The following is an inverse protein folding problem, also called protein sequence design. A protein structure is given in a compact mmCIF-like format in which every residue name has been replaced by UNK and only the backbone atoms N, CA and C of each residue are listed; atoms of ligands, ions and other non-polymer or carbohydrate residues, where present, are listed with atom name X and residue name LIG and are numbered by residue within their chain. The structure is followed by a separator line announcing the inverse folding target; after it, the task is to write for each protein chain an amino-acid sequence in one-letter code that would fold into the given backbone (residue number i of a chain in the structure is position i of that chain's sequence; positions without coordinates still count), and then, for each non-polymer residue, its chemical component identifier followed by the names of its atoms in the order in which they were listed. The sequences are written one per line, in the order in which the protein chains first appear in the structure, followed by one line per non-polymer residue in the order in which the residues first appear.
data_IF_724495493132
#
_entry.id   IF_724495493132
#
_cell.length_a   1.000
_cell.length_b   1.000
_cell.length_c   1.000
_cell.angle_alpha   90.00
_cell.angle_beta   90.00
_cell.angle_gamma   90.00
#
_symmetry.space_group_name_H-M   'P 1'
#
loop_
_entity.id
_entity.type
_entity.pdbx_description
1 polymer ?
#
# COMPACT_ATOMS: atom_id res chain seq x y z
N UNK A 1 31.34 -38.72 -20.87
CA UNK A 1 31.34 -38.35 -19.67
C UNK A 1 31.20 -36.69 -19.31
N UNK A 2 30.08 -36.58 -19.16
CA UNK A 2 29.51 -35.24 -19.10
C UNK A 2 29.68 -34.86 -17.71
N UNK A 3 30.60 -34.09 -17.13
CA UNK A 3 30.85 -33.80 -15.74
C UNK A 3 29.63 -32.72 -15.51
N UNK A 4 28.39 -33.00 -15.12
CA UNK A 4 27.50 -31.95 -14.53
C UNK A 4 28.06 -31.09 -13.60
N UNK A 5 28.53 -29.81 -13.27
CA UNK A 5 28.79 -29.00 -12.15
C UNK A 5 27.72 -28.79 -11.72
N UNK A 6 27.57 -29.24 -10.17
CA UNK A 6 26.23 -28.99 -9.51
C UNK A 6 26.53 -27.40 -8.98
N UNK A 7 25.66 -26.80 -9.03
CA UNK A 7 25.61 -25.47 -8.72
C UNK A 7 25.30 -25.50 -7.34
N UNK A 8 26.04 -25.07 -5.82
CA UNK A 8 25.33 -25.06 -4.98
C UNK A 8 25.13 -23.47 -4.45
N UNK A 9 23.57 -23.31 -4.58
CA UNK A 9 23.40 -21.99 -3.95
C UNK A 9 23.59 -21.72 -2.68
N UNK A 10 23.95 -20.82 -1.93
CA UNK A 10 23.87 -20.80 -0.02
C UNK A 10 23.23 -19.44 -0.50
N UNK A 11 22.12 -20.27 0.47
CA UNK A 11 20.52 -18.87 0.74
C UNK A 11 21.57 -18.09 1.84
N UNK A 12 21.30 -17.20 1.86
CA UNK A 12 21.69 -16.26 3.06
C UNK A 12 20.64 -15.40 3.43
N UNK A 13 19.78 -16.18 4.42
CA UNK A 13 18.75 -15.17 5.34
C UNK A 13 19.37 -14.28 6.01
N UNK A 14 18.46 -13.34 6.38
CA UNK A 14 18.79 -12.41 7.16
C UNK A 14 17.63 -11.64 7.08
N UNK A 15 17.51 -11.78 8.47
CA UNK A 15 16.49 -10.99 8.79
C UNK A 15 16.48 -9.84 9.47
N UNK A 16 15.62 -8.68 9.57
CA UNK A 16 15.79 -7.45 10.03
C UNK A 16 14.28 -6.94 11.00
N UNK A 17 14.23 -7.14 12.33
CA UNK A 17 13.24 -6.45 12.55
C UNK A 17 13.41 -5.27 13.13
N UNK A 18 12.11 -4.29 12.62
CA UNK A 18 12.20 -2.74 13.65
C UNK A 18 12.33 -2.55 14.63
N UNK A 19 13.54 -2.37 15.30
CA UNK A 19 13.87 -1.26 16.51
C UNK A 19 14.32 -0.33 15.81
N UNK A 20 13.70 1.02 16.49
CA UNK A 20 13.98 2.17 16.22
C UNK A 20 15.02 2.64 16.29
N UNK A 21 15.97 3.72 14.76
CA UNK A 21 16.81 4.26 15.47
C UNK A 21 16.84 5.31 13.91
N UNK A 22 16.03 6.92 13.73
CA UNK A 22 16.47 7.68 12.92
C UNK A 22 17.95 8.21 12.74
N UNK A 23 18.79 8.42 11.64
CA UNK A 23 19.33 8.66 10.99
C UNK A 23 19.41 9.63 9.93
N UNK A 24 18.93 10.69 9.88
CA UNK A 24 19.33 11.86 9.03
C UNK A 24 19.61 11.92 7.33
N UNK A 25 18.93 12.06 6.62
CA UNK A 25 18.69 12.51 5.08
C UNK A 25 18.14 13.65 4.90
N UNK A 26 18.23 14.99 3.95
CA UNK A 26 17.71 16.08 4.11
C UNK A 26 16.24 15.40 2.59
N UNK A 27 15.48 15.90 2.90
CA UNK A 27 14.23 16.55 2.28
C UNK A 27 14.12 16.00 0.86
N UNK A 28 13.17 14.97 0.77
CA UNK A 28 12.70 14.15 -0.24
C UNK A 28 11.96 13.13 0.05
N UNK A 29 12.10 12.18 0.85
CA UNK A 29 11.26 11.24 1.74
C UNK A 29 10.06 11.81 2.44
N UNK A 30 8.72 11.15 2.48
CA UNK A 30 7.68 11.15 3.51
C UNK A 30 7.90 10.34 4.39
N UNK A 31 7.78 11.04 6.03
CA UNK A 31 7.92 10.12 7.07
C UNK A 31 6.75 10.23 8.04
N UNK A 32 6.88 8.88 8.79
CA UNK A 32 5.58 9.21 9.53
C UNK A 32 5.45 10.50 10.36
N UNK A 33 4.49 10.81 10.98
CA UNK A 33 4.31 12.21 11.62
C UNK A 33 2.79 11.73 12.70
N UNK A 34 3.21 12.08 13.87
CA UNK A 34 2.68 11.78 15.19
C UNK A 34 2.39 13.12 16.16
N UNK A 35 1.08 12.83 16.96
CA UNK A 35 0.80 13.74 18.26
C UNK A 35 0.69 12.48 19.45
N UNK A 36 0.20 13.36 20.40
CA UNK A 36 -0.41 11.99 21.44
C UNK A 36 -1.09 11.13 20.97
N UNK A 37 -1.76 11.39 20.51
CA UNK A 37 -3.36 10.58 19.93
C UNK A 37 -3.54 10.29 18.67
N UNK A 38 -3.00 10.88 17.79
CA UNK A 38 -3.25 11.07 16.02
C UNK A 38 -1.37 10.51 15.68
N UNK A 39 -1.71 9.51 14.92
CA UNK A 39 -0.60 8.68 14.08
C UNK A 39 -1.04 8.97 12.27
N UNK A 40 0.00 9.35 11.58
CA UNK A 40 -0.15 9.56 10.20
C UNK A 40 0.93 8.22 9.52
N UNK A 41 1.64 7.43 8.48
CA UNK A 41 2.05 6.65 7.83
C UNK A 41 2.76 7.86 7.05
N UNK A 42 3.06 8.95 6.66
CA UNK A 42 3.78 9.61 6.05
C UNK A 42 3.23 11.43 6.48
N UNK A 43 4.23 12.28 6.23
CA UNK A 43 4.03 13.79 5.97
C UNK A 43 3.71 14.32 4.67
N UNK A 44 3.90 13.08 3.72
CA UNK A 44 4.47 13.54 1.94
C UNK A 44 3.56 12.55 1.62
N UNK A 45 2.48 12.21 0.88
CA UNK A 45 2.07 11.17 -0.01
C UNK A 45 1.74 11.76 -1.64
N UNK A 46 1.53 10.46 -2.61
CA UNK A 46 1.50 11.03 -3.31
C UNK A 46 1.25 9.75 -4.53
N UNK A 47 0.95 9.95 -6.02
CA UNK A 47 0.57 8.57 -6.68
C UNK A 47 -0.49 7.86 -6.20
N UNK A 48 -0.50 6.25 -6.16
CA UNK A 48 -1.00 5.82 -5.85
C UNK A 48 -1.10 5.06 -4.55
N UNK A 49 -0.30 6.03 -3.89
CA UNK A 49 0.09 5.28 -2.10
C UNK A 49 -1.32 5.55 -1.39
N UNK A 50 -1.59 4.78 -0.56
CA UNK A 50 -2.44 5.16 0.44
C UNK A 50 -1.91 5.71 1.95
N UNK A 51 -2.65 6.90 2.71
CA UNK A 51 -2.14 7.02 3.95
C UNK A 51 -3.17 6.45 4.83
N UNK A 52 -1.92 5.75 6.39
CA UNK A 52 -2.57 5.12 7.14
C UNK A 52 -3.00 6.21 8.21
N UNK A 53 -3.93 6.70 8.75
CA UNK A 53 -4.30 7.49 9.90
C UNK A 53 -4.98 6.56 11.26
N UNK A 54 -3.91 6.82 12.07
CA UNK A 54 -4.72 5.78 13.34
C UNK A 54 -4.73 7.16 14.51
N UNK A 55 -5.37 6.61 15.16
CA UNK A 55 -6.11 7.21 16.64
C UNK A 55 -5.57 6.22 17.73
N UNK A 56 -4.70 6.75 18.69
CA UNK A 56 -3.97 5.76 19.98
C UNK A 56 -4.46 6.20 20.71
N UNK A 57 -6.07 6.84 21.52
CA UNK A 57 -6.08 7.64 22.76
C UNK A 57 -6.95 6.26 22.82
N UNK A 58 -6.39 6.21 24.35
CA UNK A 58 -6.61 5.53 25.71
C UNK A 58 -8.15 5.26 26.25
N UNK A 59 -8.63 6.52 26.27
CA UNK A 59 -10.22 6.54 26.65
C UNK A 59 -11.53 6.22 25.73
N UNK A 60 -10.84 5.37 24.37
CA UNK A 60 -11.49 5.46 23.33
C UNK A 60 -11.02 3.88 22.59
N UNK A 61 -10.09 3.07 23.32
CA UNK A 61 -9.98 1.93 23.44
C UNK A 61 -10.59 0.69 23.65
N UNK A 62 -11.64 0.46 24.20
CA UNK A 62 -12.37 -0.18 24.82
C UNK A 62 -13.28 -0.88 23.70
N UNK A 63 -13.82 -2.18 23.66
CA UNK A 63 -14.61 -3.07 23.32
C UNK A 63 -16.22 -2.36 22.61
N UNK A 64 -16.65 -1.08 23.52
CA UNK A 64 -17.88 -0.23 23.42
C UNK A 64 -17.64 1.37 23.08
N UNK A 65 -16.32 1.51 22.91
CA UNK A 65 -16.05 2.94 22.55
C UNK A 65 -16.74 2.97 20.91
N UNK A 66 -16.99 4.45 21.13
CA UNK A 66 -17.67 5.35 20.30
C UNK A 66 -16.52 5.72 19.51
N UNK A 67 -16.95 5.26 18.14
CA UNK A 67 -16.04 5.95 16.86
C UNK A 67 -15.81 7.31 17.05
N UNK A 68 -14.26 7.89 16.80
CA UNK A 68 -14.07 9.04 17.20
C UNK A 68 -14.20 9.82 15.76
N UNK A 69 -14.32 11.01 16.65
CA UNK A 69 -14.46 12.49 15.57
C UNK A 69 -12.97 12.31 14.93
N UNK A 70 -12.90 12.59 13.55
CA UNK A 70 -11.34 12.44 12.32
C UNK A 70 -12.46 13.11 11.72
N UNK A 71 -11.41 14.10 11.41
CA UNK A 71 -11.76 14.79 9.74
C UNK A 71 -10.48 14.72 8.84
N UNK A 72 -10.61 14.51 7.80
CA UNK A 72 -9.16 14.67 6.66
C UNK A 72 -9.94 15.71 5.47
N UNK A 73 -9.37 16.95 5.61
CA UNK A 73 -9.34 18.17 4.61
C UNK A 73 -10.91 18.66 4.88
N UNK A 74 -11.43 18.59 6.47
CA UNK A 74 -12.91 19.01 6.82
C UNK A 74 -13.66 18.15 6.69
N UNK A 75 -13.60 17.34 5.94
CA UNK A 75 -14.31 16.19 5.65
C UNK A 75 -14.24 14.89 6.60
N UNK A 76 -15.49 14.53 7.50
CA UNK A 76 -15.30 13.40 8.58
C UNK A 76 -14.94 12.27 7.74
N UNK A 77 -14.12 11.71 8.42
CA UNK A 77 -13.62 10.24 8.37
C UNK A 77 -14.75 8.76 9.19
N UNK A 78 -14.59 8.08 7.92
CA UNK A 78 -15.29 6.78 8.77
C UNK A 78 -13.45 6.22 9.63
N UNK A 79 -13.76 5.34 10.66
CA UNK A 79 -12.83 4.53 11.41
C UNK A 79 -13.29 3.20 11.76
N UNK A 80 -12.12 2.55 11.72
CA UNK A 80 -12.31 1.28 12.41
C UNK A 80 -11.58 0.61 13.41
N UNK A 81 -12.04 0.45 14.56
CA UNK A 81 -11.39 -0.01 15.73
C UNK A 81 -11.13 -1.33 15.40
N UNK A 82 -9.23 -1.65 15.63
CA UNK A 82 -8.39 -2.58 15.36
C UNK A 82 -8.29 -3.42 16.75
N UNK A 83 -8.57 -4.33 16.88
CA UNK A 83 -7.96 -5.59 18.09
C UNK A 83 -7.10 -5.09 18.96
N UNK A 84 -6.09 -4.12 18.43
CA UNK A 84 -5.32 -3.80 20.04
C UNK A 84 -6.10 -2.18 20.80
N UNK A 85 -7.36 -2.00 19.88
CA UNK A 85 -7.84 -0.63 20.47
C UNK A 85 -7.84 0.63 20.24
N UNK A 86 -6.76 0.46 19.11
CA UNK A 86 -6.34 1.90 18.41
C UNK A 86 -7.74 1.80 17.05
N UNK A 87 -7.79 2.74 16.32
CA UNK A 87 -8.39 3.46 15.20
C UNK A 87 -7.71 3.50 13.94
N UNK A 88 -8.62 2.81 12.88
CA UNK A 88 -7.75 3.20 11.24
C UNK A 88 -8.76 3.71 10.76
N UNK A 89 -8.13 4.12 9.90
CA UNK A 89 -8.94 5.16 8.26
C UNK A 89 -7.25 4.56 7.55
N UNK A 90 -8.04 4.37 6.40
CA UNK A 90 -7.16 4.70 5.31
C UNK A 90 -7.79 5.57 3.88
N UNK A 91 -6.44 6.22 3.37
CA UNK A 91 -7.24 7.64 2.35
C UNK A 91 -6.11 7.55 1.21
N UNK A 92 -6.84 7.92 0.09
CA UNK A 92 -6.18 7.71 -1.48
C UNK A 92 -6.21 9.19 -2.08
N UNK A 93 -5.91 9.26 -3.39
CA UNK A 93 -6.57 10.05 -4.46
C UNK A 93 -7.29 9.47 -4.80
N UNK A 94 -8.50 10.05 -5.49
CA UNK A 94 -9.38 9.10 -6.10
C UNK A 94 -9.50 9.60 -7.70
N UNK A 95 -8.81 10.37 -8.48
CA UNK A 95 -8.91 9.83 -9.57
C UNK A 95 -7.15 8.58 -9.86
N UNK A 96 -6.35 9.10 -9.25
CA UNK A 96 -5.36 7.77 -9.36
C UNK A 96 -5.56 6.63 -9.05
N UNK A 97 -6.42 6.70 -7.75
CA UNK A 97 -7.17 5.61 -7.45
C UNK A 97 -7.94 4.54 -8.66
N UNK A 98 -8.86 5.18 -9.23
CA UNK A 98 -9.59 4.80 -10.46
C UNK A 98 -8.75 4.55 -11.64
N UNK A 99 -8.02 5.11 -12.09
CA UNK A 99 -6.85 4.86 -13.23
C UNK A 99 -6.31 3.80 -12.83
N UNK A 100 -5.82 3.43 -11.40
CA UNK A 100 -4.76 2.06 -11.62
C UNK A 100 -5.51 0.90 -11.31
N UNK A 101 -6.72 0.92 -10.50
CA UNK A 101 -7.67 0.20 -10.42
C UNK A 101 -8.51 -0.43 -11.87
N UNK A 102 -8.78 0.71 -12.39
CA UNK A 102 -9.64 0.13 -14.25
C UNK A 102 -7.85 -0.18 -14.53
N UNK A 103 -7.12 -0.27 -14.64
CA UNK A 103 -5.90 -0.78 -15.59
C UNK A 103 -5.65 -2.36 -15.37
N UNK A 104 -6.00 -2.60 -13.89
CA UNK A 104 -6.20 -3.57 -13.15
C UNK A 104 -7.01 -4.70 -13.14
N UNK A 105 -7.18 -5.35 -14.79
CA UNK A 105 -8.05 -6.19 -15.14
C UNK A 105 -8.16 -8.14 -14.64
N UNK A 106 -7.39 -7.60 -13.63
CA UNK A 106 -7.45 -9.25 -13.13
C UNK A 106 -7.93 -9.10 -11.15
N UNK A 107 -8.86 -9.34 -10.63
CA UNK A 107 -8.89 -9.01 -9.61
C UNK A 107 -8.01 -9.80 -8.61
N UNK A 108 -7.49 -9.55 -7.59
CA UNK A 108 -6.37 -10.03 -6.64
C UNK A 108 -5.03 -9.73 -7.05
N UNK A 109 -4.89 -9.09 -7.91
CA UNK A 109 -3.47 -8.63 -8.61
C UNK A 109 -2.87 -7.37 -8.30
N UNK A 110 -1.81 -6.52 -8.48
CA UNK A 110 -1.27 -5.67 -9.42
C UNK A 110 -1.40 -4.56 -7.83
N UNK A 111 -1.88 -3.32 -7.70
CA UNK A 111 -2.69 -2.06 -7.32
C UNK A 111 -4.11 -2.12 -7.75
N UNK A 112 -4.62 -3.33 -7.13
CA UNK A 112 -6.53 -3.47 -7.26
C UNK A 112 -6.45 -3.16 -6.03
N UNK A 113 -7.24 -1.68 -6.05
CA UNK A 113 -8.40 -0.95 -4.75
C UNK A 113 -9.64 -1.80 -4.32
N UNK A 114 -10.04 -2.53 -5.33
CA UNK A 114 -11.22 -3.15 -4.49
C UNK A 114 -12.49 -3.05 -5.72
N UNK A 115 -13.56 -3.27 -4.67
CA UNK A 115 -14.89 -2.62 -5.20
C UNK A 115 -15.28 -0.76 -5.67
N UNK A 116 -15.24 0.18 -6.14
CA UNK A 116 -15.39 1.55 -6.15
C UNK A 116 -17.19 1.29 -5.45
N UNK A 117 -17.13 1.74 -4.66
CA UNK A 117 -18.44 2.17 -4.06
C UNK A 117 -19.08 3.95 -4.12
N UNK A 118 -20.36 4.21 -4.70
CA UNK A 118 -20.17 5.76 -4.55
C UNK A 118 -21.64 6.23 -3.52
N UNK A 119 -21.73 4.60 -3.18
CA UNK A 119 -23.63 5.02 -2.02
C UNK A 119 -23.05 3.43 -1.08
N UNK A 120 -21.60 3.62 -0.42
CA UNK A 120 -21.45 2.10 0.42
C UNK A 120 -22.36 1.93 1.08
N UNK A 121 -23.05 0.87 1.24
CA UNK A 121 -24.01 0.16 2.39
C UNK A 121 -23.93 -0.92 3.22
N UNK A 122 -22.68 -0.60 3.35
CA UNK A 122 -21.75 -1.77 4.30
C UNK A 122 -21.41 -1.53 5.67
N UNK A 123 -21.41 -0.42 5.91
CA UNK A 123 -21.68 0.45 6.71
C UNK A 123 -22.79 0.80 7.77
N UNK A 124 -22.90 0.50 8.82
CA UNK A 124 -23.81 1.12 9.82
C UNK A 124 -23.79 2.96 9.86
N UNK A 125 -23.60 3.69 8.87
CA UNK A 125 -23.36 4.80 9.00
C UNK A 125 -23.17 5.64 7.38
N UNK A 126 -23.27 6.88 7.53
CA UNK A 126 -22.37 7.20 6.30
C UNK A 126 -21.49 8.04 6.26
N UNK A 127 -20.74 7.77 4.55
CA UNK A 127 -19.49 8.48 4.43
C UNK A 127 -19.04 9.76 4.52
N UNK A 128 -19.94 10.56 4.21
CA UNK A 128 -20.26 12.08 3.71
C UNK A 128 -21.01 11.48 2.21
N UNK A 129 -21.32 12.79 1.55
CA UNK A 129 -21.84 12.70 0.35
C UNK A 129 -20.85 12.95 -0.38
N UNK A 130 -21.40 12.09 -1.91
CA UNK A 130 -20.52 11.89 -2.57
C UNK A 130 -18.88 11.38 -2.33
N UNK A 131 -19.11 10.35 -1.26
CA UNK A 131 -18.30 10.10 -1.07
C UNK A 131 -18.01 8.92 -1.81
N UNK A 132 -16.48 8.72 -2.32
CA UNK A 132 -16.30 7.00 -2.92
C UNK A 132 -15.00 6.80 -2.76
N UNK A 133 -15.47 5.26 -2.35
CA UNK A 133 -15.03 4.67 -1.22
C UNK A 133 -14.46 3.05 -1.74
N UNK A 134 -13.40 2.67 -2.04
CA UNK A 134 -12.86 1.15 -2.22
C UNK A 134 -12.75 0.49 -1.09
N UNK A 135 -13.64 -0.53 -1.02
CA UNK A 135 -13.70 -1.67 0.06
C UNK A 135 -13.20 -2.59 -0.64
N UNK A 136 -12.32 -3.67 0.12
CA UNK A 136 -11.98 -5.10 0.15
C UNK A 136 -13.26 -5.94 -0.61
N UNK A 137 -14.35 -5.94 0.17
CA UNK A 137 -15.84 -6.39 0.08
C UNK A 137 -15.98 -6.77 -1.93
N UNK A 138 -16.48 -7.62 -2.22
CA UNK A 138 -17.43 -7.78 -3.54
C UNK A 138 -18.37 -6.84 -4.28
N UNK A 139 -18.82 -6.43 -2.90
CA UNK A 139 -19.91 -5.39 -3.17
C UNK A 139 -20.03 -4.20 -2.57
N UNK A 140 -21.11 -3.50 -3.28
CA UNK A 140 -20.93 -1.88 -2.11
C UNK A 140 -22.41 -1.80 -0.94
N UNK A 141 -22.53 -3.48 -0.88
CA UNK A 141 -24.04 -2.85 0.44
C UNK A 141 -23.43 -4.21 1.16
N UNK A 142 -24.50 -4.58 2.58
CA UNK A 142 -23.84 -5.70 3.64
C UNK A 142 -24.15 -7.04 2.64
N UNK A 143 -24.10 -7.08 1.23
CA UNK A 143 -23.79 -8.74 0.86
C UNK A 143 -22.32 -9.30 1.04
N UNK A 144 -22.07 -10.65 1.59
CA UNK A 144 -20.90 -11.23 1.10
C UNK A 144 -20.24 -11.89 0.04
N UNK A 145 -19.21 -11.78 -0.17
CA UNK A 145 -18.36 -12.53 -1.26
C UNK A 145 -17.01 -12.59 -0.77
N UNK A 146 -15.53 -13.09 -1.56
CA UNK A 146 -14.56 -13.08 -1.36
C UNK A 146 -13.87 -11.64 -1.62
N UNK A 147 -13.79 -10.97 -1.27
CA UNK A 147 -12.73 -9.60 -1.30
C UNK A 147 -11.57 -9.70 -2.26
N UNK A 148 -11.27 -8.71 -3.35
CA UNK A 148 -9.96 -8.73 -4.42
C UNK A 148 -9.21 -7.76 -3.42
N UNK A 149 -9.22 -6.55 -3.33
CA UNK A 149 -8.44 -5.64 -2.69
C UNK A 149 -6.68 -6.23 -2.44
N UNK A 150 -6.13 -5.38 -3.46
CA UNK A 150 -4.28 -5.68 -2.91
C UNK A 150 -3.79 -4.39 -2.82
N UNK A 151 -4.31 -3.29 -2.57
CA UNK A 151 -3.45 -2.16 -2.57
C UNK A 151 -3.29 -2.38 -0.87
N UNK A 152 -4.61 -2.69 -0.02
CA UNK A 152 -3.74 -2.66 1.72
C UNK A 152 -3.61 -4.18 1.73
N UNK A 153 -2.45 -5.09 2.43
CA UNK A 153 -2.71 -5.86 2.73
C UNK A 153 -2.60 -7.16 3.99
N UNK A 154 -2.04 -6.06 4.97
CA UNK A 154 -1.85 -6.40 6.44
C UNK A 154 -2.46 -5.99 7.18
N UNK A 155 -4.19 -4.97 6.94
CA UNK A 155 -4.83 -4.18 8.13
C UNK A 155 -5.09 -4.64 9.37
N UNK A 156 -4.55 -3.82 10.35
CA UNK A 156 -5.26 -4.38 11.57
C UNK A 156 -6.64 -5.10 11.44
N UNK A 157 -6.51 -6.56 12.20
CA UNK A 157 -7.90 -6.81 12.53
C UNK A 157 -9.20 -6.21 13.31
N UNK A 158 -9.89 -6.03 12.63
CA UNK A 158 -11.30 -5.70 13.26
C UNK A 158 -11.82 -6.10 14.71
N UNK A 159 -11.66 -5.72 15.54
CA UNK A 159 -12.38 -5.68 17.18
C UNK A 159 -13.74 -6.32 17.21
N UNK A 160 -14.14 -7.39 17.54
CA UNK A 160 -15.48 -7.97 18.01
C UNK A 160 -15.49 -7.03 19.06
N UNK A 161 -16.55 -5.74 18.69
CA UNK A 161 -16.90 -5.08 19.64
C UNK A 161 -18.76 -4.88 19.69
N UNK A 162 -18.91 -3.59 20.06
CA UNK A 162 -20.55 -3.58 20.34
C UNK A 162 -20.73 -4.14 18.62
N UNK A 163 -20.40 -3.22 17.45
CA UNK A 163 -20.64 -3.78 16.41
C UNK A 163 -19.00 -4.14 15.80
N UNK A 164 -19.21 -4.95 14.50
CA UNK A 164 -17.44 -5.56 14.01
C UNK A 164 -16.81 -3.79 13.92
N UNK A 165 -15.78 -3.81 14.37
CA UNK A 165 -15.13 -2.51 14.15
C UNK A 165 -15.27 -1.44 14.97
N UNK A 166 -16.21 -1.74 16.21
CA UNK A 166 -17.24 -0.60 16.65
C UNK A 166 -17.83 0.74 15.41
N UNK A 167 -17.69 0.26 14.38
CA UNK A 167 -18.43 1.41 13.31
C UNK A 167 -19.95 0.88 12.53
N UNK A 168 -19.93 -0.08 13.16
CA UNK A 168 -21.37 -0.79 12.70
C UNK A 168 -20.70 -1.62 11.38
N UNK A 169 -19.91 -2.20 11.00
CA UNK A 169 -19.49 -2.58 9.50
C UNK A 169 -20.27 -4.08 9.64
N UNK A 170 -20.83 -4.25 8.95
CA UNK A 170 -22.03 -5.48 8.12
C UNK A 170 -20.92 -6.86 8.17
N UNK A 171 -19.71 -6.78 7.79
CA UNK A 171 -19.50 -8.21 6.97
C UNK A 171 -17.96 -7.68 7.56
N UNK A 172 -16.76 -8.48 8.03
CA UNK A 172 -15.51 -8.62 7.92
C UNK A 172 -14.80 -8.24 6.27
N UNK A 173 -15.86 -8.57 5.43
CA UNK A 173 -14.71 -9.24 3.94
C UNK A 173 -14.87 -7.55 3.61
N UNK A 174 -15.14 -6.52 4.06
CA UNK A 174 -15.83 -5.13 3.45
C UNK A 174 -14.16 -4.19 4.76
N UNK A 175 -13.88 -4.76 5.09
CA UNK A 175 -12.54 -4.34 5.64
C UNK A 175 -11.16 -5.08 5.12
N UNK A 176 -10.50 -4.47 4.44
CA UNK A 176 -10.37 -3.02 4.59
C UNK A 176 -11.17 -1.79 3.62
N UNK A 177 -10.87 -0.65 3.62
CA UNK A 177 -11.65 0.09 3.00
C UNK A 177 -11.07 1.60 2.89
N UNK A 178 -11.07 2.25 1.60
CA UNK A 178 -10.26 3.33 1.38
C UNK A 178 -11.30 4.37 1.10
N UNK A 179 -11.24 5.66 1.90
CA UNK A 179 -11.83 6.45 1.82
C UNK A 179 -11.33 7.21 0.59
N UNK A 180 -11.62 7.92 -0.72
CA UNK A 180 -10.85 8.86 -1.61
C UNK A 180 -11.18 10.25 -1.96
N UNK A 181 -10.19 11.21 -1.68
CA UNK A 181 -10.77 12.79 -1.69
C UNK A 181 -9.74 12.98 -3.36
N UNK A 182 -10.44 13.68 -4.12
CA UNK A 182 -9.93 14.46 -5.29
C UNK A 182 -8.45 15.38 -4.81
N UNK A 183 -7.54 14.73 -4.94
CA UNK A 183 -5.93 15.83 -4.57
C UNK A 183 -5.76 16.48 -5.76
N UNK A 184 -4.34 17.31 -5.53
CA UNK A 184 -3.73 17.66 -6.92
C UNK A 184 -2.12 17.78 -5.90
N UNK A 185 -1.40 17.99 -6.73
CA UNK A 185 0.30 17.97 -6.65
C UNK A 185 0.46 19.67 -5.77
N UNK A 186 1.05 19.57 -4.47
CA UNK A 186 0.82 20.62 -3.77
C UNK A 186 -0.31 20.71 -2.70
N UNK A 187 -1.50 20.36 -2.58
CA UNK A 187 -2.45 19.68 -1.57
C UNK A 187 -1.85 19.67 -0.04
N UNK A 188 -2.42 20.70 0.46
CA UNK A 188 -2.19 21.04 2.18
C UNK A 188 -3.40 19.85 3.14
N UNK A 189 -3.27 18.77 3.15
CA UNK A 189 -4.13 18.19 3.52
C UNK A 189 -4.51 18.02 4.83
N UNK A 190 -5.41 19.23 5.65
CA UNK A 190 -5.64 18.54 7.57
C UNK A 190 -6.47 17.54 7.78
N UNK A 191 -5.62 17.20 9.13
CA UNK A 191 -5.86 16.04 9.88
C UNK A 191 -6.35 16.22 11.10
N UNK A 192 -7.64 16.43 11.45
CA UNK A 192 -8.01 16.75 12.67
C UNK A 192 -8.82 15.76 13.59
N UNK A 193 -8.45 15.37 14.75
CA UNK A 193 -9.02 14.72 15.99
C UNK A 193 -9.90 15.57 16.64
N UNK A 194 -11.25 15.63 16.81
CA UNK A 194 -11.98 16.42 17.44
C UNK A 194 -11.95 17.69 16.76
N UNK A 195 -13.26 18.59 17.35
CA UNK A 195 -13.39 20.03 16.70
C UNK A 195 -11.86 21.00 17.11
N UNK A 196 -11.60 21.57 15.82
CA UNK A 196 -10.47 22.26 15.28
C UNK A 196 -9.95 22.66 14.29
N UNK A 197 -8.67 23.33 14.62
CA UNK A 197 -7.57 23.21 13.45
C UNK A 197 -7.15 22.06 13.40
N UNK A 198 -6.60 21.12 12.45
CA UNK A 198 -5.68 20.32 12.34
C UNK A 198 -4.36 20.02 13.18
N UNK A 199 -4.45 18.66 13.83
CA UNK A 199 -3.34 18.50 14.41
C UNK A 199 -2.43 18.45 13.87
N UNK A 200 -2.70 17.47 12.36
CA UNK A 200 -1.31 17.23 11.21
C UNK A 200 -1.86 17.81 9.90
N UNK A 201 -1.14 18.29 9.24
CA UNK A 201 -0.91 18.73 8.08
C UNK A 201 0.08 17.59 7.08
N UNK A 202 -0.43 17.18 6.06
CA UNK A 202 0.07 16.24 5.47
C UNK A 202 0.36 16.59 3.76
N UNK A 203 0.85 16.96 3.09
CA UNK A 203 1.20 17.50 1.54
C UNK A 203 1.04 16.10 0.17
N UNK A 204 -0.08 16.02 -0.05
CA UNK A 204 0.02 15.57 -1.44
C UNK A 204 0.92 16.22 -2.66
N UNK A 205 1.42 15.66 -3.01
CA UNK A 205 2.48 15.87 -3.94
C UNK A 205 2.61 14.87 -4.89
N UNK A 206 3.17 15.10 -6.17
CA UNK A 206 3.45 14.45 -7.41
C UNK A 206 5.07 14.30 -7.38
N UNK A 207 5.68 13.95 -6.48
CA UNK A 207 7.39 13.95 -6.03
C UNK A 207 7.93 13.69 -8.32
N UNK A 208 7.27 14.39 -8.89
CA UNK A 208 8.11 14.45 -10.08
C UNK A 208 9.48 14.76 -10.36
N UNK A 209 10.50 13.84 -10.80
CA UNK A 209 11.66 14.09 -10.51
C UNK A 209 12.55 14.01 -9.49
N UNK A 210 11.76 13.40 -8.39
CA UNK A 210 12.84 12.63 -7.08
C UNK A 210 13.32 11.56 -7.30
N UNK A 211 12.34 10.51 -8.06
CA UNK A 211 12.91 9.61 -8.42
C UNK A 211 14.15 9.14 -9.19
N UNK A 212 15.18 8.66 -8.36
CA UNK A 212 16.25 8.27 -8.73
C UNK A 212 17.05 6.64 -8.99
N UNK A 213 17.69 6.32 -9.44
CA UNK A 213 18.13 5.29 -10.08
C UNK A 213 19.79 5.22 -10.29
N UNK A 214 20.21 4.07 -9.46
CA UNK A 214 21.96 4.36 -9.66
C UNK A 214 22.01 2.77 -9.51
N UNK A 215 23.30 2.40 -10.18
CA UNK A 215 23.97 1.41 -10.21
C UNK A 215 25.52 1.67 -9.43
N UNK A 216 25.70 0.44 -8.68
CA UNK A 216 26.80 0.63 -7.57
C UNK A 216 28.58 0.93 -8.70
N UNK A 217 28.03 0.40 -9.77
CA UNK A 217 29.33 1.01 -10.94
C UNK A 217 28.74 0.99 -12.65
N UNK A 218 30.14 1.80 -12.83
CA UNK A 218 29.56 1.54 -14.49
C UNK A 218 29.56 0.40 -15.30
N UNK A 219 30.83 -0.43 -14.75
CA UNK A 219 30.75 -1.60 -15.87
C UNK A 219 30.66 -3.15 -14.87
N UNK A 220 30.34 -4.10 -15.29
CA UNK A 220 29.91 -5.57 -14.13
C UNK A 220 31.21 -6.54 -15.35
N UNK A 221 32.02 -7.03 -14.62
CA UNK A 221 32.08 -8.25 -15.17
C UNK A 221 31.42 -8.99 -15.31
N UNK A 222 31.33 -10.47 -16.17
CA UNK A 222 30.64 -11.60 -16.27
C UNK A 222 30.70 -12.26 -14.91
N UNK A 223 29.17 -12.55 -14.80
CA UNK A 223 28.85 -13.94 -13.51
C UNK A 223 29.34 -12.67 -12.41
N UNK A 224 29.01 -11.46 -12.73
CA UNK A 224 29.02 -10.11 -10.97
C UNK A 224 28.05 -9.98 -11.00
N UNK A 225 27.80 -9.64 -9.52
CA UNK A 225 26.24 -9.42 -9.43
C UNK A 225 25.94 -8.11 -9.36
N UNK A 226 24.86 -7.54 -10.38
CA UNK A 226 24.64 -5.91 -10.14
C UNK A 226 23.90 -5.75 -9.10
N UNK A 227 24.24 -4.47 -8.43
CA UNK A 227 23.77 -3.63 -7.37
C UNK A 227 22.96 -2.52 -7.93
N UNK A 228 22.04 -2.55 -7.23
CA UNK A 228 21.22 -0.60 -8.04
C UNK A 228 20.65 -0.23 -6.65
N UNK A 229 20.18 1.26 -6.74
CA UNK A 229 19.46 1.50 -5.31
C UNK A 229 18.31 2.52 -6.59
N UNK A 230 17.12 1.83 -6.29
CA UNK A 230 15.93 2.82 -6.69
C UNK A 230 15.66 3.98 -5.68
N UNK A 231 15.39 5.27 -5.55
CA UNK A 231 14.71 5.65 -4.53
C UNK A 231 13.63 6.26 -5.87
N UNK A 232 12.67 6.11 -4.84
CA UNK A 232 11.12 6.54 -5.23
C UNK A 232 10.19 6.28 -4.22
N UNK A 233 9.82 7.48 -3.46
CA UNK A 233 8.31 6.96 -2.52
C UNK A 233 6.88 6.71 -3.11
N UNK A 234 7.06 6.79 -4.38
CA UNK A 234 5.61 6.19 -5.56
C UNK A 234 6.16 4.52 -5.25
N UNK A 235 7.23 4.54 -4.98
CA UNK A 235 6.83 2.37 -4.43
C UNK A 235 6.67 1.87 -3.17
N UNK A 236 6.50 3.01 -2.65
CA UNK A 236 5.45 2.29 -0.78
C UNK A 236 4.28 2.64 -0.94
N UNK A 237 3.61 1.87 -1.23
CA UNK A 237 1.97 2.27 -1.32
C UNK A 237 0.91 1.68 -0.27
N UNK A 238 1.66 0.21 0.41
CA UNK A 238 0.93 0.01 1.52
C UNK A 238 1.19 0.41 2.61
N UNK A 239 0.69 1.17 3.41
CA UNK A 239 1.53 1.74 4.67
C UNK A 239 1.32 0.14 5.86
N UNK A 240 0.63 -0.53 5.48
CA UNK A 240 0.69 -1.94 6.13
C UNK A 240 1.15 -3.05 6.04
N UNK A 241 2.07 -2.84 5.14
CA UNK A 241 3.26 -3.84 4.54
C UNK A 241 3.92 -3.89 3.73
N UNK A 242 5.34 -4.50 3.36
CA UNK A 242 6.27 -4.21 2.75
C UNK A 242 5.64 -4.50 1.47
N UNK A 243 5.95 -4.00 0.45
CA UNK A 243 5.75 -4.05 -0.82
C UNK A 243 6.87 -4.71 -1.70
N UNK A 244 6.31 -5.75 -2.85
CA UNK A 244 6.81 -6.30 -3.45
C UNK A 244 6.87 -5.67 -4.77
N UNK A 245 8.16 -5.42 -5.65
CA UNK A 245 7.76 -4.71 -6.85
C UNK A 245 8.50 -6.55 -8.10
N UNK A 246 8.00 -6.20 -8.93
CA UNK A 246 8.67 -6.87 -10.03
C UNK A 246 8.80 -6.64 -11.10
N UNK A 247 10.21 -6.35 -11.77
CA UNK A 247 10.57 -5.61 -12.82
C UNK A 247 10.51 -6.30 -13.80
N UNK A 248 10.34 -6.09 -14.82
CA UNK A 248 11.21 -7.05 -16.58
C UNK A 248 12.31 -5.83 -16.31
N UNK A 249 13.11 -6.99 -17.10
CA UNK A 249 14.88 -6.97 -17.26
C UNK A 249 15.28 -7.45 -18.89
N UNK A 250 14.02 -7.79 -19.36
CA UNK A 250 14.73 -8.06 -20.87
C UNK A 250 14.09 -7.22 -22.18
N UNK A 251 13.55 -6.29 -21.73
CA UNK A 251 13.59 -5.09 -22.48
C UNK A 251 11.87 -3.84 -22.82
N UNK A 252 11.25 -4.75 -21.76
CA UNK A 252 9.94 -3.35 -21.49
C UNK A 252 10.38 -2.49 -20.52
N UNK A 253 10.86 -2.85 -19.30
CA UNK A 253 11.05 -2.32 -18.36
C UNK A 253 9.84 -1.70 -17.66
N UNK A 254 9.31 -3.23 -17.81
CA UNK A 254 7.60 -2.70 -17.05
C UNK A 254 8.19 -3.36 -15.79
N UNK A 255 7.34 -2.23 -14.22
CA UNK A 255 7.28 -2.60 -13.26
C UNK A 255 5.59 -2.91 -13.06
N UNK A 256 5.57 -4.39 -11.82
CA UNK A 256 4.73 -4.71 -11.48
C UNK A 256 4.71 -4.85 -9.72
N UNK A 257 3.16 -4.20 -9.40
CA UNK A 257 2.90 -4.82 -8.25
C UNK A 257 3.18 -5.88 -7.58
N UNK A 258 3.16 -6.56 -7.06
CA UNK A 258 3.55 -8.39 -6.39
C UNK A 258 2.79 -9.00 -7.40
N UNK A 259 3.83 -9.19 -9.03
CA UNK A 259 3.04 -10.25 -9.74
C UNK A 259 3.50 -11.95 -9.13
N UNK A 260 4.98 -11.88 -8.34
CA UNK A 260 5.67 -12.60 -7.56
C UNK A 260 5.33 -12.22 -5.86
N UNK A 261 4.67 -13.17 -4.94
CA UNK A 261 4.89 -13.67 -3.93
C UNK A 261 5.93 -13.26 -3.25
N UNK A 262 6.19 -13.43 -1.48
CA UNK A 262 7.79 -13.23 -1.30
C UNK A 262 8.23 -14.28 -0.97
N UNK A 263 7.86 -15.81 -1.99
CA UNK A 263 8.44 -17.28 -1.90
C UNK A 263 8.65 -17.27 -3.13
N UNK A 264 8.33 -16.30 -4.28
CA UNK A 264 8.77 -16.39 -5.95
C UNK A 264 7.96 -17.07 -6.56
N UNK A 265 6.62 -17.43 -6.04
CA UNK A 265 5.67 -18.03 -6.80
C UNK A 265 4.32 -17.25 -7.30
N UNK A 266 3.94 -17.12 -8.41
CA UNK A 266 3.21 -16.39 -8.88
C UNK A 266 2.10 -15.99 -8.05
N UNK A 267 1.17 -15.09 -7.72
CA UNK A 267 0.34 -15.04 -7.24
C UNK A 267 -0.57 -15.67 -7.77
N UNK A 268 -1.48 -16.23 -7.22
CA UNK A 268 -2.97 -17.33 -7.19
C UNK A 268 -3.92 -15.60 -7.16
N UNK A 269 -4.70 -16.03 -8.15
CA UNK A 269 -5.85 -15.22 -9.14
C UNK A 269 -7.24 -16.11 -9.33
N UNK A 270 -8.20 -15.47 -9.55
CA UNK A 270 -9.09 -16.01 -10.00
C UNK A 270 -9.17 -16.17 -11.28
N UNK A 271 -8.12 -16.19 -12.17
CA UNK A 271 -7.49 -16.44 -13.52
C UNK A 271 -6.25 -17.63 -12.95
N UNK A 272 -6.63 -18.77 -14.23
CA UNK A 272 -5.72 -20.03 -14.37
C UNK A 272 -4.23 -19.48 -14.51
N UNK A 273 -4.46 -18.63 -15.83
CA UNK A 273 -3.35 -17.69 -16.28
C UNK A 273 -2.77 -16.17 -16.03
N UNK A 274 -2.07 -15.52 -15.86
CA UNK A 274 -1.85 -14.41 -15.58
C UNK A 274 -1.63 -13.85 -17.05
N UNK A 275 -2.30 -13.01 -17.41
CA UNK A 275 -1.73 -11.88 -18.71
C UNK A 275 -1.30 -10.74 -17.72
N UNK A 276 0.14 -10.07 -17.85
CA UNK A 276 0.54 -9.11 -17.56
C UNK A 276 0.06 -7.83 -17.81
N UNK A 277 -0.57 -7.78 -19.03
CA UNK A 277 -0.67 -6.67 -19.87
C UNK A 277 -2.49 -6.42 -19.48
N UNK A 278 -2.87 -7.06 -18.64
CA UNK A 278 -4.03 -6.94 -17.77
C UNK A 278 -3.38 -6.75 -16.42
N UNK A 279 -2.75 -6.43 -16.07
CA UNK A 279 -2.33 -5.66 -14.43
C UNK A 279 -1.87 -4.17 -14.71
N UNK A 280 -1.92 -3.23 -14.23
CA UNK A 280 -1.39 -2.13 -14.18
C UNK A 280 0.44 -1.94 -14.33
N UNK A 281 0.70 -1.78 -14.84
CA UNK A 281 2.33 -1.26 -15.04
C UNK A 281 3.01 -0.41 -14.50
N UNK A 282 3.79 -0.35 -13.94
CA UNK A 282 4.44 1.45 -12.80
C UNK A 282 5.47 1.80 -14.04
N UNK A 283 4.98 2.67 -14.73
CA UNK A 283 6.64 3.68 -15.36
C UNK A 283 6.37 3.33 -16.61
N UNK A 284 5.25 2.21 -17.71
CA UNK A 284 5.44 2.06 -18.81
C UNK A 284 6.26 2.15 -19.64
N UNK A 285 7.39 0.99 -20.36
CA UNK A 285 7.51 0.76 -22.20
C UNK A 285 6.97 -0.77 -22.68
N UNK A 286 7.04 -0.89 -23.89
CA UNK A 286 6.72 -2.65 -23.89
C UNK A 286 8.04 -3.56 -24.92
N UNK A 287 7.78 -4.83 -24.33
CA UNK A 287 7.83 -6.17 -24.90
C UNK A 287 9.37 -6.70 -24.51
N UNK A 288 8.93 -8.28 -24.61
CA UNK A 288 9.71 -9.49 -24.13
C UNK A 288 9.30 -10.31 -22.56
N UNK A 289 9.95 -11.10 -22.19
CA UNK A 289 9.28 -11.58 -20.84
C UNK A 289 10.48 -12.36 -20.01
N UNK A 290 11.33 -11.13 -19.06
CA UNK A 290 11.92 -12.28 -17.72
C UNK A 290 11.96 -11.11 -16.72
N UNK A 291 11.34 -11.49 -15.98
CA UNK A 291 11.20 -11.14 -14.48
C UNK A 291 12.32 -10.96 -13.19
N UNK A 292 12.48 -10.21 -12.49
CA UNK A 292 13.40 -10.49 -11.26
C UNK A 292 12.17 -9.50 -10.24
N UNK A 293 12.21 -10.25 -8.93
CA UNK A 293 11.16 -10.02 -7.86
C UNK A 293 12.16 -9.23 -6.82
N UNK A 294 11.55 -8.01 -6.62
CA UNK A 294 12.34 -7.01 -5.84
C UNK A 294 11.38 -6.48 -4.49
N UNK A 295 12.03 -7.06 -3.64
CA UNK A 295 11.14 -6.48 -1.87
C UNK A 295 11.96 -4.79 -1.31
N UNK A 296 11.22 -4.15 -0.79
CA UNK A 296 11.21 -3.17 -1.06
C UNK A 296 10.80 -2.85 0.79
N UNK A 297 11.56 -3.09 2.17
CA UNK A 297 10.87 -2.96 3.62
C UNK A 297 11.09 -2.02 3.58
N UNK A 298 10.49 -1.42 4.74
CA UNK A 298 10.61 -0.23 6.09
C UNK A 298 9.48 0.58 5.86
N UNK A 299 9.14 1.68 6.56
CA UNK A 299 8.52 2.93 6.53
C UNK A 299 9.24 3.85 5.42
N UNK A 300 8.44 5.45 4.50
CA UNK A 300 8.74 5.76 4.01
C UNK A 300 10.71 6.10 4.04
N UNK A 301 11.62 5.99 3.32
CA UNK A 301 12.87 6.33 3.81
C UNK A 301 13.86 5.64 4.40
N UNK A 302 13.45 3.90 4.33
CA UNK A 302 14.41 2.82 5.06
C UNK A 302 14.76 2.71 3.67
N UNK A 303 16.58 2.64 3.10
CA UNK A 303 17.07 2.31 2.00
C UNK A 303 17.45 1.07 2.24
N UNK A 304 16.76 -0.19 2.09
CA UNK A 304 17.54 -1.79 1.62
C UNK A 304 16.60 -2.13 0.73
N UNK A 305 16.96 -2.34 -0.76
CA UNK A 305 16.19 -3.11 -1.82
C UNK A 305 17.02 -4.52 -1.79
N UNK A 306 16.41 -6.01 -1.48
CA UNK A 306 16.41 -6.97 -2.23
C UNK A 306 16.26 -7.62 -3.23
N UNK A 307 16.62 -7.93 -4.13
CA UNK A 307 16.28 -8.88 -5.47
C UNK A 307 15.99 -10.40 -5.48
N UNK A 308 15.69 -10.83 -5.90
CA UNK A 308 15.52 -12.54 -6.32
C UNK A 308 15.47 -12.51 -7.43
N UNK A 309 16.06 -13.41 -8.26
CA UNK A 309 15.76 -13.73 -9.84
C UNK A 309 15.35 -15.21 -9.61
N UNK A 310 13.45 -14.77 -10.34
CA UNK A 310 12.68 -16.11 -10.52
C UNK A 310 12.74 -16.50 -11.70
N UNK A 311 13.41 -16.32 -13.11
CA UNK A 311 13.51 -16.61 -14.53
C UNK A 311 13.85 -18.38 -14.51
N UNK A 312 13.42 -19.14 -13.84
CA UNK A 312 14.10 -20.51 -13.54
C UNK A 312 12.76 -20.78 -13.58
N UNK A 313 11.63 -20.48 -12.73
CA UNK A 313 10.52 -21.64 -12.25
C UNK A 313 9.43 -22.05 -13.56
#
# INVERSE_FOLDING_TARGET
MENQARVQIVVLAVMVSASCLATFLPDAQGMPKETENLYVSSDVFGGPMVLEIIVRDDAISGADAAEPDVTFDGSSLRMTQGTDGHWYAYVADTSLARIIDDATKIAGTGMDFGVECDDPGFLDGSFGESAVVFTSGATCDSSTGPGFMQMIRAPKSPMSGATLGNNGLGDIQHWPFIQTFEMTAGDQMGIAYGAGAPDIVVTYNDPAGDSAFEFDRESYPRDSDVRMTIRDMQLNVDPTSEDLWTFDVDGSGEIYRRLFDGMGNLVKTDKEDIDPGQIYHYGAINGAKVYDMVLVSGPPGTDAIRTVDNSLQ
#
